data_IF_222653541436
#
_entry.id   IF_222653541436
#
_cell.length_a   1.000
_cell.length_b   1.000
_cell.length_c   1.000
_cell.angle_alpha   90.00
_cell.angle_beta   90.00
_cell.angle_gamma   90.00
#
_symmetry.space_group_name_H-M   'P 1'
#
loop_
_entity.id
_entity.type
_entity.pdbx_description
1 polymer ?
#
# COMPACT_ATOMS: atom_id res chain seq x y z
N UNK A 1 -49.76 2.59 -2.03
CA UNK A 1 -49.03 3.26 -0.45
C UNK A 1 -49.16 2.53 0.82
N UNK A 2 -48.56 2.44 1.09
CA UNK A 2 -47.28 2.56 1.31
C UNK A 2 -46.53 1.42 1.51
N UNK A 3 -45.11 1.68 0.93
CA UNK A 3 -44.18 0.44 1.07
C UNK A 3 -43.83 0.30 2.66
N UNK A 4 -43.19 -0.61 3.34
CA UNK A 4 -42.58 -0.96 4.35
C UNK A 4 -41.68 -1.90 3.90
N UNK A 5 -40.60 -0.90 4.05
CA UNK A 5 -39.12 -1.85 3.43
C UNK A 5 -38.63 -2.10 4.16
N UNK A 6 -38.30 -3.61 4.60
CA UNK A 6 -37.63 -4.49 5.74
C UNK A 6 -36.16 -4.25 5.14
N UNK A 7 -35.53 -3.27 6.76
CA UNK A 7 -34.41 -3.05 6.94
C UNK A 7 -33.55 -4.88 7.16
N UNK A 8 -33.30 -5.32 5.84
CA UNK A 8 -32.19 -6.39 6.52
C UNK A 8 -30.93 -6.34 7.42
N UNK A 9 -31.44 -6.88 8.56
CA UNK A 9 -30.71 -7.15 9.34
C UNK A 9 -29.41 -8.38 9.04
N UNK A 10 -28.69 -7.95 8.56
CA UNK A 10 -27.37 -8.83 7.52
C UNK A 10 -26.54 -9.35 8.78
N UNK A 11 -27.33 -10.30 9.27
CA UNK A 11 -26.90 -11.05 10.67
C UNK A 11 -25.42 -11.98 9.77
N UNK A 12 -24.32 -11.93 10.03
CA UNK A 12 -23.39 -12.42 9.97
C UNK A 12 -23.24 -14.12 10.50
N UNK A 13 -23.96 -14.86 9.74
CA UNK A 13 -24.20 -16.45 9.46
C UNK A 13 -22.74 -16.62 9.84
N UNK A 14 -22.01 -17.24 10.07
CA UNK A 14 -20.21 -17.47 10.55
C UNK A 14 -21.14 -18.95 9.83
N UNK A 15 -20.89 -19.26 8.69
CA UNK A 15 -21.28 -20.72 8.17
C UNK A 15 -20.00 -21.36 8.59
N UNK A 16 -20.36 -22.00 8.99
CA UNK A 16 -19.41 -23.24 9.71
C UNK A 16 -19.41 -24.46 8.19
N UNK A 17 -17.98 -24.03 7.67
CA UNK A 17 -17.48 -25.22 7.26
C UNK A 17 -16.09 -24.34 5.84
N UNK A 18 -14.89 -24.81 6.44
CA UNK A 18 -13.88 -24.32 5.98
C UNK A 18 -12.36 -25.21 6.62
N UNK A 19 -11.24 -25.51 5.39
CA UNK A 19 -10.35 -25.62 5.74
C UNK A 19 -9.50 -24.71 7.39
N UNK A 20 -8.93 -26.03 7.99
CA UNK A 20 -8.43 -25.36 8.99
C UNK A 20 -7.12 -24.29 9.04
N UNK A 21 -7.77 -22.65 8.89
CA UNK A 21 -6.72 -21.57 9.34
C UNK A 21 -6.21 -21.99 10.37
N UNK A 22 -4.61 -21.62 10.79
CA UNK A 22 -4.22 -20.93 11.44
C UNK A 22 -3.76 -19.87 11.27
N UNK A 23 -3.76 -18.84 13.13
CA UNK A 23 -3.24 -17.27 13.04
C UNK A 23 -2.25 -17.01 13.50
N UNK A 24 -1.49 -16.10 13.25
CA UNK A 24 -0.21 -16.25 13.78
C UNK A 24 -0.08 -14.85 14.35
N UNK A 25 0.94 -14.62 15.43
CA UNK A 25 1.29 -12.87 15.28
C UNK A 25 2.61 -12.90 16.23
N UNK A 26 3.98 -12.33 15.32
CA UNK A 26 4.77 -12.50 15.80
C UNK A 26 5.83 -11.09 15.93
N UNK A 27 6.74 -10.98 16.07
CA UNK A 27 7.39 -9.48 16.42
C UNK A 27 7.79 -8.71 14.69
N UNK A 28 6.95 -9.67 13.72
CA UNK A 28 7.52 -8.68 12.49
C UNK A 28 6.22 -8.69 11.73
N UNK A 29 4.59 -9.20 12.22
CA UNK A 29 3.40 -8.91 11.90
C UNK A 29 1.96 -10.25 12.21
N UNK A 30 1.06 -9.98 11.54
CA UNK A 30 0.52 -10.61 11.61
C UNK A 30 -0.41 -11.69 10.59
N UNK A 31 -0.74 -12.37 10.64
CA UNK A 31 -1.25 -13.75 9.18
C UNK A 31 -1.79 -14.37 9.62
N UNK A 32 -2.32 -15.17 8.40
CA UNK A 32 -3.05 -16.63 8.14
C UNK A 32 -1.98 -17.46 7.65
N UNK A 33 -2.29 -18.82 8.38
CA UNK A 33 -1.89 -19.47 7.21
C UNK A 33 -3.38 -20.56 7.31
N UNK A 34 -2.89 -21.39 5.52
CA UNK A 34 -3.66 -22.26 5.47
C UNK A 34 -3.44 -23.38 5.61
N UNK A 35 -3.94 -24.57 5.82
CA UNK A 35 -4.19 -26.11 6.34
C UNK A 35 -2.82 -26.98 5.80
N UNK A 36 -1.74 -26.21 4.81
CA UNK A 36 -0.94 -26.60 4.75
C UNK A 36 0.43 -26.20 5.51
N UNK A 37 -0.07 -25.13 6.60
CA UNK A 37 1.06 -24.26 6.83
C UNK A 37 1.71 -22.90 6.29
N UNK A 38 0.79 -22.84 4.81
CA UNK A 38 1.65 -21.86 4.24
C UNK A 38 0.63 -20.54 4.60
N UNK A 39 1.51 -19.67 4.11
CA UNK A 39 1.16 -18.44 4.70
C UNK A 39 0.40 -17.54 3.31
N UNK A 40 -0.89 -17.64 3.50
CA UNK A 40 -1.51 -17.10 2.78
C UNK A 40 -1.89 -15.31 2.78
N UNK A 41 -1.97 -14.55 4.28
CA UNK A 41 -2.38 -13.14 4.03
C UNK A 41 -1.34 -13.00 5.44
N UNK A 42 -0.68 -11.75 5.11
CA UNK A 42 0.25 -11.14 5.89
C UNK A 42 0.41 -9.22 6.01
N UNK A 43 0.55 -9.12 6.93
CA UNK A 43 0.35 -7.78 7.15
C UNK A 43 1.16 -7.52 7.97
N UNK A 44 1.90 -6.46 7.91
CA UNK A 44 3.22 -5.80 9.20
C UNK A 44 3.01 -4.37 8.74
N UNK A 45 2.72 -3.34 10.19
CA UNK A 45 2.40 -2.20 9.89
C UNK A 45 2.47 -1.68 11.19
N UNK A 46 2.59 -0.27 11.86
CA UNK A 46 2.31 0.36 12.79
C UNK A 46 0.79 0.49 12.51
N UNK A 47 -0.03 0.38 13.02
CA UNK A 47 -1.07 1.01 13.17
C UNK A 47 -1.57 2.29 14.23
N UNK A 48 -1.46 3.45 13.63
CA UNK A 48 -2.17 4.29 14.29
C UNK A 48 -3.31 4.45 14.05
N UNK A 49 -4.32 5.34 15.29
CA UNK A 49 -5.48 5.75 15.16
C UNK A 49 -5.82 7.18 16.07
N UNK A 50 -6.91 8.15 14.48
CA UNK A 50 -6.77 9.50 15.86
C UNK A 50 -8.39 9.20 15.84
N UNK A 51 -9.30 9.65 16.85
CA UNK A 51 -10.79 9.40 16.83
C UNK A 51 -11.05 10.63 17.32
N UNK A 52 -11.27 11.95 15.68
CA UNK A 52 -12.06 13.15 15.89
C UNK A 52 -12.63 13.51 17.17
N UNK A 53 -13.81 12.30 16.99
CA UNK A 53 -14.68 12.46 18.21
C UNK A 53 -14.61 13.18 19.28
N UNK A 54 -12.88 13.01 19.47
CA UNK A 54 -12.59 13.76 21.21
C UNK A 54 -12.33 14.79 21.07
N UNK A 55 -12.37 15.77 20.22
CA UNK A 55 -12.24 16.58 19.71
C UNK A 55 -10.84 17.30 19.16
N UNK A 56 -10.79 18.53 18.88
CA UNK A 56 -9.00 19.04 18.17
C UNK A 56 -8.24 18.28 18.92
N UNK A 57 -7.24 18.20 17.86
CA UNK A 57 -5.60 17.46 18.30
C UNK A 57 -6.36 16.21 19.62
N UNK A 58 -7.05 15.43 19.09
CA UNK A 58 -7.20 14.25 19.88
C UNK A 58 -5.65 13.61 19.30
N UNK A 59 -5.76 12.80 20.67
CA UNK A 59 -3.99 11.93 20.41
C UNK A 59 -3.84 10.90 19.08
N UNK A 60 -2.71 10.74 18.98
CA UNK A 60 -2.57 9.37 18.03
C UNK A 60 -2.48 8.17 18.73
N UNK A 61 -3.12 7.29 18.87
CA UNK A 61 -3.04 6.07 19.53
C UNK A 61 -2.31 4.88 18.93
N UNK A 62 -1.44 4.40 19.08
CA UNK A 62 -0.81 2.96 18.39
C UNK A 62 -1.16 1.80 19.54
N UNK A 63 -1.67 0.77 18.04
CA UNK A 63 -2.55 -0.29 18.63
C UNK A 63 -1.45 -1.19 17.83
N UNK A 64 -0.94 -1.88 18.83
CA UNK A 64 -0.71 -3.13 18.44
C UNK A 64 -1.18 -4.61 17.99
N UNK A 65 -1.21 -4.76 16.35
CA UNK A 65 -1.98 -6.12 16.13
C UNK A 65 -1.43 -7.27 17.01
N UNK A 66 -0.21 -7.63 17.38
CA UNK A 66 0.15 -8.20 18.14
C UNK A 66 -0.38 -9.49 19.33
N UNK A 67 -1.54 -8.31 19.81
CA UNK A 67 -1.79 -8.98 21.22
C UNK A 67 -3.61 -9.14 21.10
N UNK A 68 -3.84 -8.86 19.41
CA UNK A 68 -5.36 -9.36 19.20
C UNK A 68 -5.79 -10.64 19.33
N UNK A 69 -6.85 -11.19 19.62
CA UNK A 69 -7.68 -11.84 19.24
C UNK A 69 -7.86 -12.03 17.19
N UNK A 70 -7.08 -12.44 16.72
CA UNK A 70 -6.77 -13.18 15.38
C UNK A 70 -8.40 -13.81 14.73
N UNK A 71 -8.70 -13.05 13.73
CA UNK A 71 -9.37 -13.94 12.90
C UNK A 71 -8.93 -13.84 11.17
N UNK A 72 -10.34 -13.97 10.43
CA UNK A 72 -9.77 -14.65 8.81
C UNK A 72 -10.53 -15.24 7.94
N UNK A 73 -9.93 -15.04 6.79
CA UNK A 73 -9.93 -16.14 5.81
C UNK A 73 -9.02 -15.75 4.58
N UNK A 74 -8.22 -16.84 4.06
CA UNK A 74 -7.30 -16.92 3.07
C UNK A 74 -8.42 -16.84 1.68
N UNK A 75 -7.95 -16.00 0.49
CA UNK A 75 -8.57 -15.81 -0.65
C UNK A 75 -7.73 -16.44 -1.71
N UNK A 76 -8.60 -17.31 -2.66
CA UNK A 76 -7.84 -18.08 -3.44
C UNK A 76 -7.49 -17.61 -4.73
N UNK A 77 -6.73 -17.08 -4.95
CA UNK A 77 -6.17 -16.58 -6.48
C UNK A 77 -6.49 -16.92 -7.91
N UNK A 78 -7.11 -18.06 -7.88
CA UNK A 78 -7.83 -18.24 -9.36
C UNK A 78 -8.84 -17.96 -9.54
N UNK A 79 -9.82 -17.49 -8.24
CA UNK A 79 -11.12 -17.18 -8.18
C UNK A 79 -11.41 -15.65 -8.37
N UNK A 80 -11.49 -15.14 -9.07
CA UNK A 80 -11.50 -13.51 -9.38
C UNK A 80 -13.07 -12.73 -8.61
N UNK A 81 -13.72 -13.46 -7.47
CA UNK A 81 -14.76 -12.96 -6.71
C UNK A 81 -14.16 -13.43 -5.23
N UNK A 82 -13.66 -13.72 -5.27
CA UNK A 82 -12.74 -14.67 -3.81
C UNK A 82 -12.00 -13.63 -3.40
N UNK A 83 -12.47 -13.51 -1.63
CA UNK A 83 -11.94 -11.97 -1.04
C UNK A 83 -11.34 -12.74 -0.05
N UNK A 84 -9.99 -12.40 0.53
CA UNK A 84 -9.27 -12.65 1.67
C UNK A 84 -9.89 -11.64 3.29
N UNK A 85 -9.89 -11.73 3.96
CA UNK A 85 -9.57 -11.06 4.98
C UNK A 85 -9.22 -11.25 6.43
N UNK A 86 -8.75 -10.26 7.27
CA UNK A 86 -8.10 -10.30 8.60
C UNK A 86 -9.12 -9.73 9.45
N UNK A 87 -9.38 -9.93 10.44
CA UNK A 87 -10.23 -9.42 11.52
C UNK A 87 -9.16 -9.73 12.83
N UNK A 88 -8.65 -8.01 13.41
CA UNK A 88 -8.29 -8.36 14.75
C UNK A 88 -8.91 -7.77 16.10
N UNK A 89 -9.18 -8.10 16.78
CA UNK A 89 -10.14 -7.95 17.53
C UNK A 89 -9.42 -7.47 19.25
N UNK A 90 -9.71 -6.69 19.76
CA UNK A 90 -9.39 -5.91 21.14
C UNK A 90 -10.23 -6.20 21.92
N UNK A 91 -10.01 -6.23 23.15
CA UNK A 91 -11.17 -6.21 24.31
C UNK A 91 -10.09 -5.36 25.62
N UNK A 92 -10.98 -4.37 25.78
CA UNK A 92 -10.14 -3.25 26.96
C UNK A 92 -11.43 -2.84 27.58
N UNK A 93 -11.55 -2.76 29.31
CA UNK A 93 -12.24 -2.17 29.90
C UNK A 93 -13.62 -2.40 29.34
N UNK A 94 -14.58 -3.43 28.90
CA UNK A 94 -15.80 -3.80 28.57
C UNK A 94 -15.90 -3.05 27.46
N UNK A 95 -15.41 -2.58 26.51
CA UNK A 95 -14.82 -1.97 24.99
C UNK A 95 -14.25 -3.17 24.43
N UNK A 96 -15.07 -3.79 23.35
CA UNK A 96 -14.65 -4.67 22.22
C UNK A 96 -14.45 -3.63 20.85
N UNK A 97 -12.80 -3.52 20.82
CA UNK A 97 -12.37 -2.90 18.92
C UNK A 97 -12.38 -3.86 18.28
N UNK A 98 -12.78 -3.84 16.72
CA UNK A 98 -12.52 -4.59 15.81
C UNK A 98 -12.07 -3.95 14.47
N UNK A 99 -10.76 -4.43 13.99
CA UNK A 99 -10.32 -4.13 12.89
C UNK A 99 -10.77 -4.94 11.78
N UNK A 100 -10.80 -4.82 10.57
CA UNK A 100 -11.39 -5.51 9.59
C UNK A 100 -10.36 -5.02 8.25
N UNK A 101 -9.80 -6.16 7.81
CA UNK A 101 -8.97 -5.42 6.84
C UNK A 101 -9.22 -5.94 5.51
N UNK A 102 -10.47 -5.62 4.83
CA UNK A 102 -10.64 -6.82 3.70
C UNK A 102 -10.08 -6.60 1.86
N UNK A 103 -9.81 -8.07 1.32
CA UNK A 103 -8.69 -7.85 0.16
C UNK A 103 -9.80 -8.44 -0.89
N UNK A 104 -9.80 -8.12 -1.87
CA UNK A 104 -9.91 -8.21 -3.31
C UNK A 104 -9.27 -8.26 -4.24
N UNK A 105 -9.45 -9.26 -5.30
CA UNK A 105 -8.87 -9.10 -6.54
C UNK A 105 -9.48 -8.74 -7.81
N UNK A 106 -8.65 -7.88 -8.79
CA UNK A 106 -9.22 -7.45 -9.60
C UNK A 106 -8.27 -7.47 -10.88
N UNK A 107 -8.57 -7.74 -11.90
CA UNK A 107 -7.97 -7.59 -13.26
C UNK A 107 -8.16 -6.09 -13.63
N UNK A 108 -6.82 -5.57 -13.90
CA UNK A 108 -7.00 -3.98 -14.35
C UNK A 108 -6.03 -3.84 -15.43
N UNK A 109 -6.33 -2.78 -16.64
CA UNK A 109 -5.21 -2.70 -17.42
C UNK A 109 -4.18 -1.71 -17.27
N UNK A 110 -3.09 -2.08 -17.82
CA UNK A 110 -1.72 -1.41 -16.95
C UNK A 110 -1.02 -1.49 -18.42
N UNK A 111 -1.06 -0.10 -19.40
CA UNK A 111 0.01 -0.03 -20.07
C UNK A 111 -0.18 -0.86 -21.07
N UNK A 112 -1.17 -1.01 -21.36
CA UNK A 112 -2.09 -2.32 -22.11
C UNK A 112 -1.87 -3.43 -22.06
N UNK A 113 -1.38 -4.08 -20.80
CA UNK A 113 -1.46 -5.05 -21.24
C UNK A 113 -2.67 -5.71 -19.35
N UNK A 114 -3.19 -6.59 -19.26
CA UNK A 114 -4.42 -6.93 -18.58
C UNK A 114 -2.85 -7.58 -17.21
N UNK A 115 -3.42 -6.93 -16.01
CA UNK A 115 -2.72 -7.51 -15.06
C UNK A 115 -3.51 -7.79 -13.97
N UNK A 116 -3.68 -9.27 -13.61
CA UNK A 116 -4.39 -9.20 -12.19
C UNK A 116 -3.74 -8.68 -10.68
N UNK A 117 -4.28 -7.67 -9.91
CA UNK A 117 -3.93 -6.92 -8.94
C UNK A 117 -5.00 -7.55 -7.57
N UNK A 118 -4.29 -7.31 -6.69
CA UNK A 118 -5.08 -7.41 -5.16
C UNK A 118 -4.77 -5.86 -4.85
N UNK A 119 -5.79 -5.40 -3.79
CA UNK A 119 -6.51 -4.58 -3.13
C UNK A 119 -7.21 -4.91 -2.02
N UNK A 120 -6.62 -3.96 -1.21
CA UNK A 120 -7.11 -3.47 0.13
C UNK A 120 -8.23 -2.81 -0.35
N UNK A 121 -9.75 -2.88 -0.49
CA UNK A 121 -10.26 -2.38 -1.07
C UNK A 121 -11.44 -1.56 0.11
N UNK A 122 -11.44 -2.26 1.69
CA UNK A 122 -12.24 -1.82 2.11
C UNK A 122 -11.70 -2.02 3.83
N UNK A 123 -11.60 -0.99 4.71
CA UNK A 123 -10.80 -1.39 5.85
C UNK A 123 -12.38 -0.60 6.65
N UNK A 124 -12.54 -1.67 7.72
CA UNK A 124 -13.45 -0.90 9.24
C UNK A 124 -13.11 -0.93 10.72
N UNK A 125 -13.75 -0.35 11.06
CA UNK A 125 -12.94 0.12 12.66
C UNK A 125 -14.36 -0.02 13.39
N UNK A 126 -15.00 -1.07 14.36
CA UNK A 126 -15.74 -1.39 14.88
C UNK A 126 -15.61 -1.04 15.61
N UNK A 127 -16.43 -0.26 16.88
CA UNK A 127 -16.06 -0.43 18.79
C UNK A 127 -17.82 -0.81 19.26
N UNK A 128 -17.39 -2.15 19.75
CA UNK A 128 -18.98 -1.93 20.49
C UNK A 128 -18.80 -2.45 21.77
N UNK A 129 -19.97 -1.84 23.01
CA UNK A 129 -20.02 -1.51 24.13
C UNK A 129 -21.38 -2.00 24.62
N UNK A 130 -21.37 -2.98 26.00
CA UNK A 130 -22.91 -3.72 25.70
C UNK A 130 -23.93 -4.68 24.45
N UNK A 131 -24.66 -3.74 24.03
CA UNK A 131 -25.34 -4.22 23.06
C UNK A 131 -25.39 -3.37 21.93
N UNK A 132 -24.43 -2.42 22.22
CA UNK A 132 -24.36 -1.40 21.09
C UNK A 132 -23.37 -1.68 20.25
N UNK A 133 -23.11 -0.94 19.31
CA UNK A 133 -22.00 -1.16 18.71
C UNK A 133 -22.30 -0.02 17.21
N UNK A 134 -20.72 0.64 17.45
CA UNK A 134 -20.78 1.74 15.85
C UNK A 134 -19.59 0.94 14.96
N UNK A 135 -19.99 1.19 13.46
CA UNK A 135 -19.14 1.17 12.64
C UNK A 135 -18.85 2.12 11.58
N UNK A 136 -17.29 1.80 11.77
CA UNK A 136 -17.14 2.82 10.92
C UNK A 136 -16.24 2.54 9.61
N UNK A 137 -16.47 2.85 8.24
CA UNK A 137 -16.31 2.57 6.94
C UNK A 137 -14.43 3.19 6.04
N UNK A 138 -14.06 2.95 5.44
CA UNK A 138 -13.57 3.57 4.34
C UNK A 138 -14.15 3.63 3.29
N UNK A 139 -13.96 4.77 2.45
CA UNK A 139 -15.05 5.20 1.11
C UNK A 139 -15.19 4.18 0.06
N UNK A 140 -16.34 4.05 0.08
CA UNK A 140 -16.39 3.04 -1.37
C UNK A 140 -15.85 3.32 -2.22
N UNK A 141 -15.38 2.38 -3.45
CA UNK A 141 -14.44 2.43 -4.64
C UNK A 141 -13.25 3.23 -4.06
N UNK A 142 -12.77 3.50 -3.24
CA UNK A 142 -11.28 3.33 -3.13
C UNK A 142 -10.42 2.37 -2.65
N UNK A 143 -9.61 1.99 -3.35
CA UNK A 143 -8.48 0.99 -2.44
C UNK A 143 -7.58 1.67 -1.61
N UNK A 144 -7.95 1.31 -0.50
CA UNK A 144 -6.45 1.96 0.56
C UNK A 144 -4.74 1.50 -0.13
N UNK A 145 -4.90 0.37 -0.78
CA UNK A 145 -3.69 -0.33 -1.09
C UNK A 145 -3.86 -1.10 -2.14
N UNK A 146 -3.49 -1.47 -3.28
CA UNK A 146 -3.15 -2.59 -4.71
C UNK A 146 -1.57 -2.78 -5.00
N UNK A 147 -1.43 -3.69 -5.52
CA UNK A 147 -0.84 -4.38 -5.69
C UNK A 147 -0.56 -5.42 -7.06
N UNK A 148 0.31 -5.63 -7.36
CA UNK A 148 0.10 -7.35 -7.90
C UNK A 148 0.48 -8.50 -7.12
N UNK A 149 -0.94 -9.31 -8.08
CA UNK A 149 -0.89 -10.36 -7.53
C UNK A 149 0.21 -11.52 -7.43
N UNK A 150 0.50 -12.17 -6.57
CA UNK A 150 1.34 -12.97 -5.75
C UNK A 150 3.30 -12.02 -5.72
N UNK A 151 2.80 -10.46 -5.28
CA UNK A 151 3.69 -9.93 -4.81
C UNK A 151 3.56 -9.76 -3.46
N UNK A 152 4.69 -9.49 -2.85
CA UNK A 152 4.43 -8.54 -1.86
C UNK A 152 4.50 -7.28 -2.22
N UNK A 153 3.76 -6.42 -1.29
CA UNK A 153 3.16 -4.91 -1.71
C UNK A 153 4.60 -4.60 0.16
N UNK A 154 5.47 -3.59 -0.32
CA UNK A 154 6.35 -3.15 0.46
C UNK A 154 6.25 -1.42 0.35
N UNK A 155 5.77 -0.55 1.61
CA UNK A 155 5.97 0.52 1.08
C UNK A 155 7.09 1.46 2.44
N UNK A 156 7.51 2.43 2.57
CA UNK A 156 8.36 3.06 3.38
C UNK A 156 8.02 4.11 3.76
N UNK A 157 6.94 4.65 3.53
CA UNK A 157 5.82 5.86 3.72
C UNK A 157 4.18 5.49 4.44
N UNK A 158 4.15 6.50 5.22
CA UNK A 158 2.91 6.18 5.73
C UNK A 158 1.50 6.55 4.43
N UNK A 159 0.77 5.36 4.95
CA UNK A 159 -0.46 5.22 3.98
C UNK A 159 -1.59 5.40 5.46
N UNK A 160 -2.25 6.72 4.83
CA UNK A 160 -3.46 7.28 5.91
C UNK A 160 -4.51 6.73 5.05
N UNK A 161 -5.96 6.48 5.66
CA UNK A 161 -6.84 6.29 4.83
C UNK A 161 -7.89 6.83 5.96
N UNK A 162 -9.22 7.48 6.01
CA UNK A 162 -10.48 8.18 6.95
C UNK A 162 -11.30 7.22 6.96
N UNK A 163 -11.84 6.72 7.68
CA UNK A 163 -13.34 5.74 8.57
C UNK A 163 -14.18 6.73 8.53
N UNK A 164 -15.74 6.38 7.57
CA UNK A 164 -16.53 7.36 7.93
C UNK A 164 -17.75 6.95 8.57
N UNK A 165 -18.60 7.38 9.65
CA UNK A 165 -20.04 6.95 9.77
C UNK A 165 -20.59 8.16 9.87
N UNK A 166 -22.03 7.84 9.72
CA UNK A 166 -23.10 8.65 9.39
C UNK A 166 -23.75 9.78 10.16
N UNK A 167 -23.36 9.64 11.53
CA UNK A 167 -23.35 10.13 12.95
C UNK A 167 -22.43 10.87 13.70
N UNK A 168 -20.69 9.64 13.03
CA UNK A 168 -19.82 10.19 14.21
C UNK A 168 -18.69 10.98 13.11
N UNK A 169 -18.08 11.79 13.96
CA UNK A 169 -16.80 12.27 13.10
C UNK A 169 -16.20 11.00 13.02
N UNK A 170 -15.25 11.59 11.51
CA UNK A 170 -14.81 10.30 10.76
C UNK A 170 -13.34 10.21 11.71
N UNK A 171 -12.77 8.90 11.71
CA UNK A 171 -11.50 8.14 12.33
C UNK A 171 -10.41 8.25 11.05
N UNK A 172 -9.48 8.53 11.38
CA UNK A 172 -7.97 8.75 10.44
C UNK A 172 -7.04 7.61 11.06
N UNK A 173 -7.09 6.99 9.97
CA UNK A 173 -6.13 5.51 10.33
C UNK A 173 -4.82 6.05 9.48
N UNK A 174 -3.80 5.20 10.52
CA UNK A 174 -2.43 5.59 9.75
C UNK A 174 -1.83 4.39 9.99
N UNK A 175 -1.09 3.43 8.62
CA UNK A 175 -0.34 2.32 8.62
C UNK A 175 1.37 2.85 8.50
N UNK A 176 2.00 3.49 9.24
CA UNK A 176 3.22 3.15 9.91
C UNK A 176 4.11 2.42 9.23
N UNK A 177 5.33 3.30 8.62
CA UNK A 177 6.45 1.80 7.96
C UNK A 177 7.15 1.37 8.95
N UNK A 178 7.99 0.40 8.13
CA UNK A 178 7.76 -0.22 7.20
C UNK A 178 5.97 -0.79 6.85
N UNK A 179 5.51 -0.12 5.47
CA UNK A 179 4.40 -1.55 5.56
C UNK A 179 4.49 -2.38 4.70
N UNK A 180 4.16 -3.23 4.95
CA UNK A 180 4.22 -4.86 4.01
C UNK A 180 2.82 -5.88 4.21
N UNK A 181 2.39 -5.89 3.43
CA UNK A 181 1.43 -6.52 3.13
C UNK A 181 1.55 -7.99 1.96
N UNK A 182 0.59 -8.91 2.23
CA UNK A 182 0.88 -9.91 0.98
C UNK A 182 -0.64 -10.53 1.46
N UNK A 183 -1.26 -10.62 0.20
CA UNK A 183 -2.59 -11.32 -0.02
C UNK A 183 -2.45 -12.33 -0.87
N UNK A 184 -2.98 -13.60 -1.01
CA UNK A 184 -3.31 -14.71 -1.64
C UNK A 184 -1.92 -15.49 -2.24
N UNK A 185 -1.21 -15.69 -0.74
CA UNK A 185 -0.13 -16.70 -0.93
C UNK A 185 1.36 -15.72 -0.73
N UNK A 186 2.13 -16.86 -0.31
CA UNK A 186 4.07 -16.26 -0.31
C UNK A 186 4.26 -16.48 -1.33
N UNK A 187 5.09 -15.52 -1.91
CA UNK A 187 6.24 -14.82 -2.74
C UNK A 187 7.54 -13.82 -2.58
N UNK A 188 8.23 -14.39 -3.38
CA UNK A 188 9.24 -13.98 -3.34
C UNK A 188 10.05 -12.54 -3.81
N UNK A 189 8.95 -12.27 -4.47
CA UNK A 189 8.73 -10.72 -5.30
C UNK A 189 8.33 -9.94 -4.65
N UNK A 190 8.94 -9.02 -4.44
CA UNK A 190 8.39 -7.47 -4.03
C UNK A 190 8.33 -6.01 -4.52
N UNK A 191 6.86 -6.15 -4.57
CA UNK A 191 6.38 -4.79 -5.04
C UNK A 191 6.74 -3.17 -4.03
N UNK A 192 7.62 -2.39 -4.70
CA UNK A 192 7.44 -1.46 -4.04
C UNK A 192 6.55 -0.29 -4.22
N UNK A 193 5.86 0.49 -3.51
CA UNK A 193 4.95 1.77 -3.94
C UNK A 193 5.55 2.30 -4.59
N UNK A 194 4.75 3.28 -5.76
CA UNK A 194 5.50 4.03 -6.51
C UNK A 194 5.68 5.30 -5.35
N UNK A 195 5.09 5.75 -4.42
CA UNK A 195 6.23 6.78 -3.77
C UNK A 195 6.83 6.62 -2.99
N UNK A 196 7.66 5.23 -2.76
CA UNK A 196 8.64 4.79 -2.07
C UNK A 196 9.80 4.87 -3.32
N UNK A 197 9.31 3.72 -4.28
CA UNK A 197 10.01 3.92 -5.56
C UNK A 197 10.60 5.89 -6.41
N UNK A 198 9.52 6.77 -6.33
CA UNK A 198 10.35 7.65 -6.68
C UNK A 198 11.56 7.97 -5.83
N UNK A 199 11.27 8.41 -4.77
CA UNK A 199 12.18 8.61 -3.41
C UNK A 199 13.23 7.80 -3.42
N UNK A 200 13.22 6.33 -3.56
CA UNK A 200 14.83 5.83 -4.20
C UNK A 200 15.53 6.08 -5.45
N UNK A 201 14.79 6.71 -6.39
CA UNK A 201 15.45 7.08 -7.91
C UNK A 201 15.82 8.29 -7.60
N UNK A 202 14.83 9.10 -6.93
CA UNK A 202 15.77 10.22 -6.39
C UNK A 202 16.98 10.53 -5.74
N UNK A 203 17.24 9.71 -4.78
CA UNK A 203 18.28 9.65 -4.05
C UNK A 203 19.09 9.32 -4.71
N UNK A 204 19.12 8.13 -5.80
CA UNK A 204 20.27 7.30 -6.76
C UNK A 204 20.56 8.48 -8.25
N UNK A 205 19.32 9.80 -7.79
CA UNK A 205 20.40 10.77 -8.77
C UNK A 205 21.20 11.69 -7.83
N UNK A 206 20.86 12.17 -6.83
CA UNK A 206 21.28 12.70 -5.60
C UNK A 206 22.76 11.99 -5.37
N UNK A 207 22.75 10.55 -6.14
CA UNK A 207 24.15 9.53 -5.33
C UNK A 207 25.27 10.79 -6.25
N UNK A 208 26.62 10.51 -5.09
CA UNK A 208 27.96 11.15 -5.69
C UNK A 208 28.24 10.78 -7.24
N UNK A 209 28.54 9.31 -7.71
CA UNK A 209 28.97 9.02 -8.83
C UNK A 209 27.58 9.73 -10.12
N UNK A 210 26.43 9.60 -9.98
CA UNK A 210 25.73 10.56 -10.68
C UNK A 210 26.25 12.08 -10.85
N UNK A 211 26.33 13.13 -10.04
CA UNK A 211 27.00 13.82 -10.14
C UNK A 211 28.54 14.22 -10.64
N UNK A 212 28.72 13.53 -9.95
CA UNK A 212 30.52 13.05 -10.59
C UNK A 212 30.17 13.19 -12.25
N UNK A 213 30.04 12.39 -12.94
CA UNK A 213 29.40 11.77 -14.15
C UNK A 213 28.47 13.54 -15.11
N UNK A 214 27.70 13.77 -14.52
CA UNK A 214 27.39 15.04 -15.13
C UNK A 214 28.52 15.63 -15.15
N UNK A 215 29.36 16.14 -14.36
CA UNK A 215 30.56 17.42 -14.35
C UNK A 215 31.48 16.67 -15.36
N UNK A 216 32.10 15.89 -15.55
CA UNK A 216 32.74 14.58 -16.48
C UNK A 216 32.00 15.20 -17.63
N UNK A 217 30.80 15.07 -18.00
CA UNK A 217 30.42 15.25 -19.12
C UNK A 217 30.44 16.78 -19.83
N UNK A 218 29.84 17.71 -18.81
CA UNK A 218 29.84 18.71 -18.71
C UNK A 218 31.47 19.67 -19.17
N UNK A 219 32.03 19.39 -19.07
CA UNK A 219 34.05 19.60 -18.99
C UNK A 219 34.38 19.03 -20.43
N UNK A 220 33.79 17.51 -20.34
CA UNK A 220 34.62 16.70 -22.05
C UNK A 220 33.31 18.04 -23.31
N UNK A 221 32.46 18.37 -22.74
CA UNK A 221 31.77 18.99 -23.69
C UNK A 221 32.31 20.41 -23.84
N UNK A 222 32.32 21.11 -22.77
CA UNK A 222 32.87 22.33 -23.47
C UNK A 222 34.64 21.94 -24.01
N UNK A 223 35.28 21.42 -23.37
CA UNK A 223 36.39 20.97 -24.28
C UNK A 223 36.53 20.59 -25.29
N UNK A 224 35.51 19.80 -25.95
CA UNK A 224 35.34 19.58 -27.34
C UNK A 224 35.27 20.76 -28.30
N UNK A 225 34.08 21.61 -27.67
CA UNK A 225 33.58 23.31 -28.30
C UNK A 225 34.81 23.91 -28.49
N UNK A 226 35.31 24.03 -27.38
CA UNK A 226 36.68 24.87 -27.32
C UNK A 226 37.81 24.47 -28.07
N UNK A 227 38.33 23.14 -28.07
CA UNK A 227 39.12 22.60 -28.31
C UNK A 227 39.27 22.57 -30.09
N UNK A 228 38.05 22.42 -30.64
CA UNK A 228 37.25 22.22 -32.00
C UNK A 228 37.72 23.85 -32.52
N UNK A 229 37.06 24.59 -31.87
CA UNK A 229 37.49 26.41 -32.03
C UNK A 229 38.85 27.41 -32.10
N UNK A 230 39.38 26.84 -31.17
CA UNK A 230 40.73 26.89 -31.15
C UNK A 230 41.69 25.87 -32.29
N UNK A 231 41.32 25.30 -32.50
CA UNK A 231 42.05 24.00 -33.48
C UNK A 231 41.45 25.00 -35.29
N UNK A 232 40.41 25.79 -35.50
CA UNK A 232 39.72 26.15 -36.62
C UNK A 232 40.88 27.54 -36.50
N UNK A 233 40.91 27.88 -35.35
CA UNK A 233 41.36 29.28 -35.86
C UNK A 233 43.00 28.98 -36.04
N UNK A 234 43.71 27.88 -35.47
CA UNK A 234 45.39 27.70 -35.34
C UNK A 234 45.52 26.94 -36.44
N UNK A 235 44.81 26.78 -37.19
CA UNK A 235 44.79 26.14 -38.44
C UNK A 235 44.22 26.34 -39.74
N UNK A 236 44.94 27.36 -40.20
CA UNK A 236 44.40 28.43 -41.11
C UNK A 236 44.17 27.89 -42.61
N UNK A 237 45.48 26.56 -43.00
CA UNK A 237 45.48 26.08 -44.42
C UNK A 237 43.96 25.74 -45.11
N UNK A 238 43.00 25.38 -44.09
CA UNK A 238 41.72 24.90 -44.21
C UNK A 238 41.07 26.28 -45.08
N UNK A 239 41.38 27.46 -44.75
CA UNK A 239 40.57 28.40 -45.59
C UNK A 239 40.70 28.85 -46.61
N UNK A 240 42.48 28.98 -47.04
CA UNK A 240 42.43 29.29 -48.40
C UNK A 240 42.26 28.05 -49.39
N UNK A 241 41.86 26.95 -48.92
CA UNK A 241 41.20 25.94 -49.66
C UNK A 241 39.14 26.61 -50.35
N UNK A 242 39.04 27.29 -49.22
CA UNK A 242 37.44 27.19 -49.37
C UNK A 242 37.33 28.66 -50.42
N UNK A 243 38.64 29.49 -49.46
CA UNK A 243 37.96 30.69 -50.71
C UNK A 243 38.58 30.53 -52.33
N UNK A 244 38.92 29.87 -52.98
CA UNK A 244 39.55 29.45 -54.23
C UNK A 244 38.19 28.73 -54.77
N UNK A 245 37.20 28.51 -54.52
CA UNK A 245 35.54 27.91 -55.22
C UNK A 245 34.99 28.96 -55.05
N UNK A 246 35.11 30.29 -55.19
CA UNK A 246 34.15 31.43 -55.33
C UNK A 246 34.42 32.02 -56.46
#
# INVERSE_FOLDING_TARGET
>A
MILLQWIGVMAIAIEAASAEYTYFADHRGVGIRDADGTTCLYLSFTLQMRNNNLGEGAPLESIDLGDSVLGGRCGIAAHEDDSAYLSAKFTHINRTRTFLFNFKQATIVVDRYEQARWSLYRMSYAEAYDDQQVVFLSPNGSSVVSGPLKQQFTCRDTINTTLTHDVYQPIDIFLGPPVEIQSYGMSSNIYLCERTRRRSLSESFEAKSTVASGIVLLLSSIGVIVGHTLRRHFIPERKAAYDNLG
#
